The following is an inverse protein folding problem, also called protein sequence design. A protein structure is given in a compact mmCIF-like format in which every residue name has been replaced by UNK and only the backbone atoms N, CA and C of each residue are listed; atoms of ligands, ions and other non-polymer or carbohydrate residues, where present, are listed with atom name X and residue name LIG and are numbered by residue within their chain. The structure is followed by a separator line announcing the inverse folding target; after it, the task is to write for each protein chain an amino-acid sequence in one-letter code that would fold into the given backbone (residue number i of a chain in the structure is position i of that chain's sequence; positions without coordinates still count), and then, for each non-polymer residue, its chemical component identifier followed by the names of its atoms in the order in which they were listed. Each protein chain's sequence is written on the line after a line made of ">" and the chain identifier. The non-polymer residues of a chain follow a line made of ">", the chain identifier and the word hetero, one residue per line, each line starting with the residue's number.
data_IF_404620888850
#
_entry.id   IF_404620888850
#
_cell.length_a   1.000
_cell.length_b   1.000
_cell.length_c   1.000
_cell.angle_alpha   90.00
_cell.angle_beta   90.00
_cell.angle_gamma   90.00
#
_symmetry.space_group_name_H-M   'P 1'
#
loop_
_entity.id
_entity.type
_entity.pdbx_description
1 polymer ?
#
# COMPACT_ATOMS: atom_id res chain seq x y z
N UNK A 1 7.41 0.98 15.76
CA UNK A 1 7.77 1.32 14.63
C UNK A 1 8.02 2.40 13.67
N UNK A 2 9.06 2.78 12.94
CA UNK A 2 9.89 4.08 12.98
C UNK A 2 9.16 4.34 11.70
N UNK A 3 8.86 5.83 11.61
CA UNK A 3 8.35 6.81 10.25
C UNK A 3 9.68 6.82 9.51
N UNK A 4 9.94 6.44 7.92
CA UNK A 4 11.05 6.25 7.08
C UNK A 4 11.52 7.73 6.38
N UNK A 5 11.04 8.52 5.95
CA UNK A 5 10.95 9.96 5.71
C UNK A 5 9.75 11.03 6.10
N UNK A 6 10.36 12.37 5.42
CA UNK A 6 9.64 13.24 5.47
C UNK A 6 9.56 13.86 6.23
N UNK A 7 8.16 15.08 6.79
CA UNK A 7 7.73 15.60 7.59
C UNK A 7 8.04 14.97 9.11
N UNK A 8 7.58 14.10 9.25
CA UNK A 8 7.64 12.94 10.59
C UNK A 8 8.94 11.60 10.48
N UNK A 9 9.73 11.96 9.95
CA UNK A 9 10.85 10.97 9.97
C UNK A 9 11.28 10.54 11.57
N UNK A 10 11.17 9.48 12.12
CA UNK A 10 11.90 9.11 13.21
C UNK A 10 10.50 8.86 14.56
N UNK A 11 9.99 9.22 14.07
CA UNK A 11 8.51 9.33 14.49
C UNK A 11 8.04 7.54 14.90
N UNK A 12 7.76 7.42 16.16
CA UNK A 12 7.24 5.72 16.45
C UNK A 12 5.78 5.50 16.02
N UNK A 13 5.54 4.82 15.61
CA UNK A 13 4.72 4.41 15.67
C UNK A 13 3.93 2.84 15.95
N UNK A 14 2.61 2.64 16.70
CA UNK A 14 2.33 1.83 17.74
C UNK A 14 1.92 0.17 16.61
N UNK A 15 2.29 -0.35 16.83
CA UNK A 15 2.01 -1.97 16.10
C UNK A 15 0.73 -2.32 16.67
N UNK A 16 0.13 -2.86 15.89
CA UNK A 16 -1.32 -3.91 16.83
C UNK A 16 -0.54 -5.10 16.51
N UNK A 17 -1.46 -5.62 18.30
CA UNK A 17 -1.46 -6.99 18.35
C UNK A 17 -2.18 -7.82 17.60
N UNK A 18 -1.81 -8.65 16.65
CA UNK A 18 -2.55 -9.24 15.66
C UNK A 18 -1.66 -10.33 15.10
N UNK A 19 -1.93 -11.81 15.39
CA UNK A 19 -1.57 -12.89 14.75
C UNK A 19 -1.23 -12.77 13.45
N UNK A 20 -0.23 -13.12 13.24
CA UNK A 20 0.42 -12.91 11.61
C UNK A 20 0.83 -11.77 10.96
N UNK A 21 0.26 -10.85 11.32
CA UNK A 21 0.43 -9.04 11.21
C UNK A 21 2.13 -8.87 10.66
N UNK A 22 2.40 -9.15 8.98
CA UNK A 22 3.44 -8.79 8.47
C UNK A 22 3.73 -7.39 8.52
N UNK A 23 4.36 -6.65 9.05
CA UNK A 23 4.72 -5.77 9.30
C UNK A 23 5.54 -5.47 7.81
N UNK A 24 5.67 -4.51 7.24
CA UNK A 24 6.88 -4.16 6.10
C UNK A 24 8.22 -3.69 6.42
N UNK A 25 9.16 -4.36 6.48
CA UNK A 25 10.56 -3.79 7.17
C UNK A 25 10.70 -2.36 6.79
N UNK A 26 11.65 -1.73 8.18
CA UNK A 26 12.19 -0.10 7.42
C UNK A 26 12.71 -0.21 6.11
N UNK A 27 13.72 -1.16 5.73
CA UNK A 27 14.55 -0.97 4.48
C UNK A 27 13.47 -1.11 3.19
N UNK A 28 12.76 -1.86 3.44
CA UNK A 28 11.73 -1.87 2.45
C UNK A 28 11.08 -0.83 1.95
N UNK A 29 10.80 0.05 3.13
CA UNK A 29 9.41 0.88 2.90
C UNK A 29 10.84 2.02 2.55
N UNK A 30 11.56 2.15 2.97
CA UNK A 30 12.68 3.27 2.95
C UNK A 30 12.90 3.50 0.97
N UNK A 31 13.05 2.13 0.86
CA UNK A 31 13.38 1.92 -1.03
C UNK A 31 12.23 2.40 -1.36
N UNK A 32 11.23 1.85 -1.43
CA UNK A 32 9.90 2.59 -1.47
C UNK A 32 9.50 3.45 -2.04
N UNK A 33 9.43 4.37 -0.73
CA UNK A 33 9.54 5.98 -0.38
C UNK A 33 10.65 6.78 -1.66
N UNK A 34 11.66 5.71 -1.38
CA UNK A 34 12.70 6.67 -2.06
C UNK A 34 12.63 6.76 -3.50
N UNK A 35 12.22 5.30 -3.73
CA UNK A 35 11.92 5.36 -5.36
C UNK A 35 10.72 6.01 -6.06
N UNK A 36 9.68 6.40 -4.93
CA UNK A 36 8.10 6.78 -5.36
C UNK A 36 8.33 8.55 -5.65
N UNK A 37 9.32 8.71 -4.72
CA UNK A 37 10.10 10.53 -4.65
C UNK A 37 8.82 11.26 -4.18
N UNK A 38 9.10 12.39 -5.54
CA UNK A 38 8.23 13.45 -5.76
C UNK A 38 6.91 13.16 -6.04
N UNK A 39 6.18 11.68 -6.49
CA UNK A 39 4.95 11.23 -6.63
C UNK A 39 4.42 10.87 -5.85
N UNK A 40 5.13 11.23 -4.25
CA UNK A 40 4.03 10.95 -3.43
C UNK A 40 3.54 11.93 -2.96
N UNK A 41 3.69 13.26 -3.59
CA UNK A 41 3.39 15.07 -2.87
C UNK A 41 2.33 15.24 -3.86
N UNK A 42 1.07 15.60 -2.69
CA UNK A 42 -0.46 15.90 -3.56
C UNK A 42 -0.78 14.30 -4.05
N UNK A 43 -0.39 12.91 -3.87
CA UNK A 43 -0.65 11.69 -4.24
C UNK A 43 -2.06 11.83 -3.41
N UNK A 44 -2.94 10.83 -4.05
CA UNK A 44 -4.32 10.12 -3.54
C UNK A 44 -3.94 8.63 -3.49
N UNK A 45 -3.34 8.20 -2.08
CA UNK A 45 -2.98 6.39 -2.12
C UNK A 45 -4.05 5.99 -1.93
N UNK A 46 -4.05 4.74 -1.48
CA UNK A 46 -4.87 3.61 -1.36
C UNK A 46 -3.77 2.42 -0.75
N UNK A 47 -3.58 2.50 0.65
CA UNK A 47 -3.47 1.09 1.51
C UNK A 47 -4.13 -0.03 1.63
N UNK A 48 -3.88 -0.97 0.45
CA UNK A 48 -4.75 -2.24 1.07
C UNK A 48 -4.10 -3.30 1.62
N UNK A 49 -5.06 -3.87 2.65
CA UNK A 49 -3.91 -5.05 3.33
C UNK A 49 -3.74 -4.03 4.33
N UNK A 50 -4.11 -2.57 4.90
CA UNK A 50 -2.79 -1.62 5.79
C UNK A 50 -2.07 -2.47 7.00
N UNK A 51 -2.86 -3.36 7.39
CA UNK A 51 -2.43 -4.26 8.55
C UNK A 51 -1.56 -2.50 9.74
N UNK A 52 -0.39 -2.09 9.85
CA UNK A 52 -0.29 -1.66 10.82
C UNK A 52 0.15 -0.04 10.43
N UNK A 53 -0.71 0.12 8.98
CA UNK A 53 -1.14 1.57 8.11
C UNK A 53 0.40 2.33 8.14
N UNK A 54 1.96 1.26 7.63
CA UNK A 54 3.11 2.07 7.80
C UNK A 54 3.39 2.38 6.92
N UNK A 55 2.86 2.34 5.48
CA UNK A 55 2.80 2.92 3.78
C UNK A 55 2.70 4.03 3.56
N UNK A 56 1.04 3.70 4.46
CA UNK A 56 0.15 4.99 4.13
C UNK A 56 0.64 6.29 5.27
N UNK A 57 0.76 5.74 6.16
CA UNK A 57 1.49 7.05 6.62
C UNK A 57 3.07 7.44 6.87
N UNK A 58 4.17 6.59 6.16
CA UNK A 58 5.14 6.99 5.21
C UNK A 58 4.74 8.07 4.12
N UNK A 59 3.90 7.54 3.42
CA UNK A 59 2.74 8.71 1.98
C UNK A 59 2.56 9.78 2.87
N UNK A 60 2.08 10.20 4.05
CA UNK A 60 1.35 10.85 4.37
C UNK A 60 2.66 11.88 4.90
N UNK A 61 3.49 11.32 5.45
CA UNK A 61 4.68 12.25 6.16
C UNK A 61 5.57 12.94 4.98
N UNK A 62 5.14 12.05 3.71
CA UNK A 62 6.15 12.67 2.17
C UNK A 62 5.18 13.49 1.53
N UNK A 63 4.19 13.93 2.06
CA UNK A 63 3.37 14.68 1.65
C UNK A 63 2.37 14.47 0.89
N UNK A 64 1.48 13.22 0.38
CA UNK A 64 0.20 12.79 0.14
C UNK A 64 -0.37 13.50 0.55
N UNK A 65 -1.35 13.57 0.12
CA UNK A 65 -2.85 14.60 -0.49
C UNK A 65 -3.81 13.97 0.75
N UNK A 66 -4.03 12.93 0.67
CA UNK A 66 -4.72 12.02 1.57
C UNK A 66 -4.45 10.33 0.96
N UNK A 67 -4.86 9.23 2.30
CA UNK A 67 -4.62 8.22 2.40
C UNK A 67 -5.70 7.73 2.67
N UNK A 68 -6.45 6.56 1.92
CA UNK A 68 -7.44 5.21 2.67
C UNK A 68 -6.66 4.48 2.94
N UNK A 69 -6.74 3.80 3.92
CA UNK A 69 -6.76 2.56 4.67
C UNK A 69 -7.75 1.59 4.99
N UNK A 70 -7.47 0.68 4.03
CA UNK A 70 -8.43 -0.84 4.13
C UNK A 70 -7.81 -2.08 4.68
N UNK A 71 -8.42 -2.25 5.92
CA UNK A 71 -8.38 -3.75 6.25
C UNK A 71 -9.30 -4.40 7.09
N UNK A 72 -9.25 -5.23 7.26
CA UNK A 72 -10.43 -6.37 7.68
C UNK A 72 -10.42 -6.54 9.43
N UNK A 73 -9.12 -6.26 9.64
CA UNK A 73 -8.94 -6.58 11.19
C UNK A 73 -9.22 -5.14 11.78
N UNK A 74 -10.16 -4.77 12.90
CA UNK A 74 -10.48 -3.85 13.20
C UNK A 74 -9.55 -3.18 14.11
N UNK A 75 -8.77 -3.87 14.73
CA UNK A 75 -7.30 -3.71 15.81
C UNK A 75 -6.20 -2.96 14.83
N UNK A 76 -6.29 -3.29 13.45
CA UNK A 76 -5.35 -2.52 12.59
C UNK A 76 -6.14 -1.54 12.26
N UNK A 77 -7.48 -1.05 12.18
CA UNK A 77 -7.65 0.59 11.99
C UNK A 77 -7.91 1.16 13.00
N UNK A 78 -8.31 0.54 14.34
CA UNK A 78 -7.93 1.62 15.64
C UNK A 78 -6.68 1.72 15.62
N UNK A 79 -5.61 0.60 15.34
CA UNK A 79 -4.63 1.40 15.52
C UNK A 79 -3.69 2.20 14.47
N UNK A 80 -4.01 2.31 13.41
CA UNK A 80 -4.19 3.20 12.45
C UNK A 80 -4.78 5.00 12.81
N UNK A 81 -5.84 4.61 13.10
CA UNK A 81 -6.66 5.56 13.62
C UNK A 81 -5.70 6.50 15.16
N UNK A 82 -4.80 5.24 16.12
CA UNK A 82 -4.53 6.82 17.62
C UNK A 82 -3.14 6.95 16.45
N UNK A 83 -2.50 6.08 15.88
CA UNK A 83 -1.09 6.84 15.23
C UNK A 83 -1.64 8.07 14.56
N UNK A 84 -2.70 7.77 13.33
CA UNK A 84 -2.91 9.02 12.63
C UNK A 84 -3.07 10.42 13.67
N UNK A 85 -4.27 10.40 14.51
CA UNK A 85 -4.08 11.10 15.48
C UNK A 85 -3.14 11.78 16.46
N UNK A 86 -1.94 10.78 16.85
CA UNK A 86 -1.16 11.68 17.80
C UNK A 86 0.28 11.82 16.86
N UNK A 87 0.13 11.71 15.61
CA UNK A 87 0.58 12.61 14.73
C UNK A 87 0.18 13.73 14.21
N UNK A 88 -1.23 13.90 14.49
CA UNK A 88 -2.07 15.10 13.92
C UNK A 88 -2.21 15.15 11.89
N UNK A 89 -2.22 13.58 11.98
CA UNK A 89 -2.60 13.55 10.46
C UNK A 89 -3.76 13.07 9.57
N UNK A 90 -4.99 12.91 10.96
CA UNK A 90 -6.06 11.79 10.69
C UNK A 90 -7.30 12.97 9.59
N UNK A 91 -7.05 14.21 9.87
CA UNK A 91 -7.98 15.18 8.19
C UNK A 91 -7.49 14.71 7.34
N UNK A 92 -6.46 13.83 6.83
CA UNK A 92 -5.82 13.39 5.83
C UNK A 92 -5.96 12.05 5.45
N UNK A 93 -6.53 11.34 6.47
CA UNK A 93 -7.28 10.17 6.13
C UNK A 93 -8.35 9.43 5.86
N UNK A 94 -8.84 8.35 5.59
CA UNK A 94 -9.83 7.65 5.42
C UNK A 94 -9.73 6.00 6.02
N UNK A 95 -10.46 5.80 6.56
CA UNK A 95 -10.48 4.36 7.25
C UNK A 95 -11.56 3.42 7.24
N UNK A 96 -10.93 2.59 6.71
CA UNK A 96 -12.17 1.53 5.88
C UNK A 96 -11.95 0.18 6.62
N UNK A 97 -13.20 -0.50 7.73
CA UNK A 97 -12.68 -1.53 8.02
C UNK A 97 -13.93 -2.14 6.96
N UNK A 98 -13.28 -3.29 6.56
CA UNK A 98 -13.73 -4.70 5.65
C UNK A 98 -12.82 -5.04 4.96
N UNK A 99 -13.27 -5.84 3.45
CA UNK A 99 -12.38 -6.54 2.84
C UNK A 99 -12.53 -5.66 1.33
N UNK A 100 -11.10 -5.73 1.20
CA UNK A 100 -10.44 -4.99 0.01
C UNK A 100 -11.45 -5.26 -1.42
N UNK A 101 -11.82 -6.38 -1.66
CA UNK A 101 -12.96 -6.83 -3.31
C UNK A 101 -14.23 -5.68 -2.72
N UNK A 102 -14.76 -5.84 -1.83
CA UNK A 102 -15.97 -4.81 -1.31
C UNK A 102 -15.11 -3.54 -1.63
N UNK A 103 -14.58 -3.44 -1.09
CA UNK A 103 -13.97 -1.70 -1.16
C UNK A 103 -13.20 -1.56 -2.35
N UNK A 104 -12.34 -2.12 -3.02
CA UNK A 104 -12.22 -2.08 -4.49
C UNK A 104 -13.68 -1.55 -5.53
N UNK A 105 -14.65 -2.44 -5.15
CA UNK A 105 -16.32 -2.52 -6.08
C UNK A 105 -16.96 -1.49 -6.18
N UNK A 106 -16.75 -0.69 -4.60
CA UNK A 106 -17.65 0.03 -4.52
C UNK A 106 -16.20 1.67 -4.69
N UNK A 107 -15.40 1.42 -5.45
CA UNK A 107 -14.33 2.52 -5.70
C UNK A 107 -15.00 3.73 -6.68
N UNK A 108 -14.42 4.69 -6.78
CA UNK A 108 -14.17 5.38 -8.31
C UNK A 108 -13.04 4.58 -9.37
N UNK A 109 -13.80 4.84 -10.72
CA UNK A 109 -12.20 4.72 -11.39
C UNK A 109 -11.82 5.84 -11.82
N UNK A 110 -9.75 5.71 -11.66
CA UNK A 110 -9.36 6.56 -12.00
C UNK A 110 -8.88 7.58 -10.14
N UNK A 111 -9.24 6.90 -9.42
CA UNK A 111 -10.02 7.30 -8.14
C UNK A 111 -8.43 7.88 -7.28
N UNK A 112 -7.26 6.64 -7.73
CA UNK A 112 -5.62 6.89 -6.89
C UNK A 112 -4.71 7.08 -7.54
N UNK A 113 -3.85 7.79 -7.04
CA UNK A 113 -2.46 7.97 -7.78
C UNK A 113 -1.31 6.25 -7.57
N UNK A 114 -1.57 6.64 -6.42
CA UNK A 114 -0.61 5.01 -5.84
C UNK A 114 -1.53 4.03 -5.02
N UNK A 115 -1.38 2.80 -5.51
CA UNK A 115 -2.03 1.81 -4.44
C UNK A 115 -0.84 1.09 -4.16
N UNK A 116 -0.94 0.69 -2.59
CA UNK A 116 -0.42 -0.09 -2.45
C UNK A 116 -1.19 -1.59 -2.06
N UNK A 117 -0.63 -2.90 -2.50
CA UNK A 117 -1.26 -4.15 -2.54
C UNK A 117 -0.36 -5.44 -1.75
N UNK A 118 -0.80 -5.13 -0.82
CA UNK A 118 0.69 -6.21 0.19
C UNK A 118 -0.34 -7.11 0.83
N UNK A 119 -1.04 -8.26 0.26
CA UNK A 119 -1.95 -9.23 0.65
C UNK A 119 -0.81 -10.68 0.98
N UNK A 120 -1.30 -10.43 2.40
CA UNK A 120 -1.44 -12.16 3.26
C UNK A 120 -0.71 -13.16 2.27
N UNK A 121 0.33 -13.92 1.82
CA UNK A 121 1.25 -14.54 1.26
C UNK A 121 -0.06 -16.05 1.02
N UNK A 122 0.10 -16.45 2.21
CA UNK A 122 -1.42 -17.57 1.83
C UNK A 122 -2.47 -17.25 0.95
N UNK A 123 -2.63 -16.01 0.80
CA UNK A 123 -3.61 -15.71 -0.32
C UNK A 123 -3.21 -14.25 -0.89
N UNK A 124 -2.86 -14.62 -1.96
CA UNK A 124 -2.16 -12.95 -2.58
C UNK A 124 -3.48 -12.75 -3.27
N UNK A 125 -4.81 -12.91 -3.80
CA UNK A 125 -5.88 -12.51 -4.25
C UNK A 125 -5.39 -12.09 -6.07
N UNK A 126 -4.73 -12.59 -6.54
CA UNK A 126 -4.14 -12.11 -7.67
C UNK A 126 -5.47 -11.90 -8.92
N UNK A 127 -6.86 -11.98 -8.24
CA UNK A 127 -8.19 -11.67 -9.05
C UNK A 127 -8.52 -10.17 -9.05
N UNK A 128 -7.60 -9.52 -8.25
CA UNK A 128 -8.09 -7.98 -7.60
C UNK A 128 -7.13 -7.10 -8.74
N UNK A 129 -5.99 -8.06 -9.10
CA UNK A 129 -4.97 -6.98 -9.92
C UNK A 129 -6.06 -6.58 -11.41
N UNK A 130 -7.12 -6.82 -12.07
CA UNK A 130 -7.61 -6.19 -13.53
C UNK A 130 -8.82 -5.13 -12.13
N UNK A 131 -9.34 -5.45 -11.29
CA UNK A 131 -10.14 -4.58 -10.34
C UNK A 131 -9.36 -2.98 -9.61
N UNK A 132 -8.16 -3.26 -9.32
CA UNK A 132 -7.21 -2.51 -8.78
C UNK A 132 -6.79 -1.49 -10.13
N UNK A 133 -6.10 -2.37 -11.46
CA UNK A 133 -6.40 -1.29 -12.32
C UNK A 133 -7.69 -0.07 -12.76
N UNK A 134 -8.64 -0.54 -12.40
CA UNK A 134 -9.94 0.73 -12.56
C UNK A 134 -10.06 1.97 -11.79
N UNK A 135 -9.69 1.10 -10.43
CA UNK A 135 -9.36 2.25 -9.65
C UNK A 135 -7.98 3.43 -9.48
N UNK A 136 -7.16 3.00 -10.12
CA UNK A 136 -5.93 3.60 -10.37
C UNK A 136 -5.67 4.61 -11.82
N UNK A 137 -5.43 5.76 -11.38
CA UNK A 137 -5.00 6.82 -12.91
C UNK A 137 -4.22 6.39 -13.73
N UNK A 138 -4.68 6.65 -15.07
CA UNK A 138 -3.54 6.06 -15.70
C UNK A 138 -2.39 6.48 -15.77
N UNK A 139 -1.71 7.49 -15.34
CA UNK A 139 -0.48 7.30 -14.88
C UNK A 139 -0.49 7.05 -13.55
N UNK A 140 -1.29 6.46 -12.70
CA UNK A 140 -1.10 5.81 -11.44
C UNK A 140 0.04 4.94 -11.39
N UNK A 141 0.69 4.03 -9.64
CA UNK A 141 1.58 2.78 -9.97
C UNK A 141 0.65 2.20 -8.45
N UNK A 142 0.73 0.47 -9.17
CA UNK A 142 0.50 -0.18 -8.19
C UNK A 142 1.73 -0.65 -7.48
N UNK A 143 2.16 -0.85 -6.54
CA UNK A 143 3.12 -1.79 -5.56
C UNK A 143 2.53 -2.74 -5.46
N UNK A 144 3.12 -4.06 -5.55
CA UNK A 144 2.31 -5.08 -5.39
C UNK A 144 3.42 -5.98 -4.52
N UNK A 145 3.39 -6.34 -2.83
CA UNK A 145 4.38 -7.12 -2.54
C UNK A 145 3.83 -8.92 -2.43
N UNK A 146 4.88 -9.48 -3.02
CA UNK A 146 4.76 -10.71 -3.11
C UNK A 146 5.63 -11.79 -2.73
N UNK A 147 5.48 -13.15 -2.46
CA UNK A 147 6.55 -14.16 -2.17
C UNK A 147 7.31 -14.13 -3.37
N UNK A 148 9.02 -14.79 -2.73
CA UNK A 148 9.72 -15.39 -4.07
C UNK A 148 9.32 -16.41 -4.39
N UNK A 149 8.46 -17.32 -3.55
CA UNK A 149 7.92 -18.80 -4.44
C UNK A 149 6.86 -18.23 -5.60
N UNK A 150 5.68 -16.85 -5.81
CA UNK A 150 5.25 -16.83 -6.82
C UNK A 150 6.51 -16.52 -8.18
N UNK A 151 5.84 -17.18 -9.41
CA UNK A 151 6.66 -17.49 -10.39
C UNK A 151 6.11 -15.95 -11.40
N UNK A 152 7.32 -15.09 -11.80
CA UNK A 152 7.40 -14.37 -12.65
C UNK A 152 6.22 -14.33 -13.96
N UNK A 153 6.19 -15.47 -14.35
CA UNK A 153 5.29 -15.68 -15.31
C UNK A 153 4.08 -15.78 -15.44
N UNK A 154 3.30 -16.72 -13.58
CA UNK A 154 2.26 -16.35 -13.36
C UNK A 154 1.63 -14.94 -12.73
N UNK A 155 2.80 -14.01 -12.53
CA UNK A 155 2.36 -12.64 -11.85
C UNK A 155 2.42 -11.62 -13.85
N UNK A 156 3.06 -12.17 -14.84
CA UNK A 156 2.57 -11.49 -15.87
C UNK A 156 1.30 -11.43 -16.25
N UNK A 157 0.71 -13.05 -15.85
CA UNK A 157 -0.30 -13.00 -16.37
C UNK A 157 -0.95 -12.40 -15.88
N UNK A 158 -1.16 -12.51 -14.78
CA UNK A 158 -2.13 -11.72 -13.66
C UNK A 158 -2.13 -10.49 -14.07
N UNK A 159 -0.94 -9.92 -14.45
CA UNK A 159 -1.30 -8.64 -14.29
C UNK A 159 -1.49 -7.81 -15.74
N UNK A 160 -1.95 -8.80 -16.64
CA UNK A 160 -1.86 -8.49 -18.40
C UNK A 160 -2.63 -6.97 -18.52
N UNK A 161 -3.17 -6.15 -17.85
CA UNK A 161 -3.15 -4.64 -17.46
C UNK A 161 -2.28 -3.84 -17.41
N UNK A 162 -1.17 -4.03 -17.07
CA UNK A 162 0.15 -3.94 -16.74
C UNK A 162 1.14 -4.14 -16.51
N UNK A 163 2.53 -2.87 -17.11
CA UNK A 163 3.41 -3.44 -17.19
C UNK A 163 4.83 -3.29 -16.01
N UNK A 164 5.66 -3.89 -15.94
CA UNK A 164 6.70 -3.85 -14.98
C UNK A 164 7.35 -2.72 -14.88
N UNK A 165 7.02 -1.73 -14.23
CA UNK A 165 8.06 -0.81 -14.11
C UNK A 165 9.38 -0.72 -13.70
N UNK A 166 9.33 -1.43 -12.26
CA UNK A 166 10.88 -2.09 -11.23
C UNK A 166 10.32 -3.05 -10.74
N UNK A 167 11.35 -4.17 -10.30
CA UNK A 167 10.91 -5.20 -9.76
C UNK A 167 12.52 -5.29 -8.20
N UNK A 168 11.98 -5.27 -7.25
CA UNK A 168 12.71 -5.54 -6.33
C UNK A 168 12.59 -6.65 -5.65
N UNK A 169 13.82 -6.94 -4.98
CA UNK A 169 14.02 -8.38 -4.26
C UNK A 169 14.76 -8.42 -3.05
N UNK A 170 13.74 -8.80 -2.10
CA UNK A 170 14.39 -8.80 -0.31
C UNK A 170 14.69 -9.94 -0.03
N UNK A 171 15.08 -10.92 -1.30
CA UNK A 171 15.44 -12.45 -0.56
C UNK A 171 13.41 -12.68 -0.35
N UNK A 172 13.35 -12.41 1.15
CA UNK A 172 12.09 -13.20 1.61
C UNK A 172 11.05 -12.63 1.01
N UNK A 173 10.99 -11.45 0.57
CA UNK A 173 9.80 -10.62 -0.35
C UNK A 173 10.25 -10.27 -2.08
N UNK A 174 9.75 -9.82 -2.49
CA UNK A 174 9.59 -9.29 -4.37
C UNK A 174 8.16 -8.47 -3.83
N UNK A 175 9.14 -7.12 -4.42
CA UNK A 175 7.89 -6.12 -4.78
C UNK A 175 8.01 -5.58 -6.33
N UNK A 176 6.84 -5.54 -6.83
CA UNK A 176 7.05 -5.35 -8.12
C UNK A 176 6.26 -3.53 -8.40
N UNK A 177 6.40 -3.01 -9.03
CA UNK A 177 6.37 -0.92 -9.26
C UNK A 177 5.19 -2.12 -10.61
N UNK A 178 4.48 -1.54 -10.70
CA UNK A 178 3.57 -1.89 -11.98
C UNK A 178 2.86 -0.33 -12.52
N UNK A 179 3.08 -0.23 -13.72
CA UNK A 179 2.16 0.80 -14.42
C UNK A 179 0.40 0.59 -15.06
N UNK A 180 -0.43 1.08 -15.21
CA UNK A 180 -1.82 0.79 -16.41
C UNK A 180 -0.85 0.44 -17.88
N UNK A 181 -1.33 0.06 -18.47
CA UNK A 181 -0.93 -0.16 -19.71
C UNK A 181 -1.78 0.62 -20.51
N UNK A 182 -1.53 1.86 -21.52
CA UNK A 182 -2.87 2.37 -22.33
C UNK A 182 -3.75 1.66 -22.32
#
# INVERSE_FOLDING_TARGET
>A
MRIVKGALREYHLKIPKITDLRVTPYTVRKELVDFLGARLSRATVLDLFAGSGSLGIDSLSCGALKVTFVDIHENSIIKIKESLVALNLFGRARLSLGSCEKFIENSNPGEYDIVFFTPPYQNLNLFLLPRIRRILKKTGLLIFEFPPSLELEKLRRACGNFEVVKLLNFGWSRIAVLSPVP
#
